data_IF_325908399407
#
_entry.id   IF_325908399407
#
_cell.length_a   1.000
_cell.length_b   1.000
_cell.length_c   1.000
_cell.angle_alpha   90.00
_cell.angle_beta   90.00
_cell.angle_gamma   90.00
#
_symmetry.space_group_name_H-M   'P 1'
#
loop_
_entity.id
_entity.type
_entity.pdbx_description
1 polymer ?
#
# COMPACT_ATOMS: atom_id res chain seq x y z
N UNK A 1 -8.58 18.85 0.25
CA UNK A 1 -8.54 20.62 0.10
C UNK A 1 -10.00 20.80 -0.07
N UNK A 2 -10.54 20.15 -1.95
CA UNK A 2 -11.84 19.96 -2.52
C UNK A 2 -13.07 19.67 -1.49
N UNK A 3 -12.66 18.00 -1.45
CA UNK A 3 -13.79 17.42 -0.31
C UNK A 3 -13.91 17.71 0.67
N UNK A 4 -12.56 18.48 1.50
CA UNK A 4 -13.17 19.67 2.96
C UNK A 4 -13.64 20.38 2.52
N UNK A 5 -13.75 21.43 1.53
CA UNK A 5 -14.57 22.70 1.47
C UNK A 5 -15.96 21.81 0.99
N UNK A 6 -16.18 21.06 0.28
CA UNK A 6 -17.40 20.32 0.05
C UNK A 6 -18.33 20.37 1.14
N UNK A 7 -17.25 19.51 2.28
CA UNK A 7 -18.13 18.91 3.32
C UNK A 7 -18.55 20.11 4.47
N UNK A 8 -17.55 21.28 4.64
CA UNK A 8 -17.76 22.16 5.69
C UNK A 8 -18.35 23.35 4.47
N UNK A 9 -18.88 23.36 4.10
CA UNK A 9 -19.36 24.36 3.33
C UNK A 9 -20.92 23.94 2.94
N UNK A 10 -21.85 22.75 2.48
CA UNK A 10 -22.15 22.28 1.96
C UNK A 10 -23.11 21.12 2.71
N UNK A 11 -21.96 19.62 2.35
CA UNK A 11 -22.93 18.36 2.96
C UNK A 11 -21.72 17.65 2.68
N UNK A 12 -21.13 16.75 4.21
CA UNK A 12 -20.55 15.56 3.53
C UNK A 12 -21.43 14.78 2.39
N UNK A 13 -22.72 14.92 2.35
CA UNK A 13 -23.34 13.81 1.26
C UNK A 13 -23.32 14.43 -0.01
N UNK A 14 -23.07 15.76 -0.42
CA UNK A 14 -22.24 16.70 -1.51
C UNK A 14 -21.00 16.02 -2.09
N UNK A 15 -20.40 15.91 -1.23
CA UNK A 15 -18.65 15.22 -1.35
C UNK A 15 -19.01 13.91 -2.14
N UNK A 16 -20.05 13.05 -1.77
CA UNK A 16 -20.17 11.78 -1.92
C UNK A 16 -20.43 12.05 -3.60
N UNK A 17 -22.00 12.63 -3.73
CA UNK A 17 -22.36 13.08 -5.35
C UNK A 17 -21.82 13.38 -6.26
N UNK A 18 -20.55 14.27 -5.56
CA UNK A 18 -19.50 14.75 -6.45
C UNK A 18 -18.63 13.65 -7.13
N UNK A 19 -18.04 12.84 -6.34
CA UNK A 19 -17.08 11.62 -6.35
C UNK A 19 -17.80 10.59 -7.29
N UNK A 20 -19.01 10.47 -7.08
CA UNK A 20 -20.04 9.59 -8.11
C UNK A 20 -20.29 10.63 -9.93
N UNK A 21 -20.14 12.01 -9.39
CA UNK A 21 -20.14 12.60 -10.76
C UNK A 21 -18.76 11.91 -11.52
N UNK A 22 -17.66 12.40 -10.87
CA UNK A 22 -16.22 12.04 -11.44
C UNK A 22 -15.97 10.73 -11.74
N UNK A 23 -16.34 9.66 -11.26
CA UNK A 23 -16.73 8.51 -11.91
C UNK A 23 -17.67 7.75 -13.16
N UNK A 24 -18.71 8.74 -13.07
CA UNK A 24 -19.46 8.64 -14.22
C UNK A 24 -18.83 9.15 -15.49
N UNK A 25 -17.96 10.48 -15.35
CA UNK A 25 -17.51 11.36 -16.27
C UNK A 25 -16.03 10.06 -16.72
N UNK A 26 -15.55 9.60 -15.63
CA UNK A 26 -14.57 8.39 -15.93
C UNK A 26 -15.00 7.38 -17.35
N UNK A 27 -16.07 6.85 -16.52
CA UNK A 27 -17.08 5.76 -17.26
C UNK A 27 -17.51 5.94 -18.98
N UNK A 28 -17.70 7.53 -19.08
CA UNK A 28 -18.00 8.03 -20.27
C UNK A 28 -16.64 8.21 -21.39
N UNK A 29 -15.87 8.58 -20.60
CA UNK A 29 -14.62 8.89 -21.08
C UNK A 29 -13.78 7.50 -21.50
N UNK A 30 -13.88 6.44 -20.38
CA UNK A 30 -13.19 5.30 -21.30
C UNK A 30 -13.60 4.27 -21.86
N UNK A 31 -14.68 4.50 -22.08
CA UNK A 31 -15.64 3.93 -23.69
C UNK A 31 -15.14 4.84 -24.19
N UNK A 32 -14.05 5.14 -25.11
CA UNK A 32 -13.41 5.80 -26.27
C UNK A 32 -11.92 4.41 -26.57
N UNK A 33 -11.99 4.34 -25.11
CA UNK A 33 -9.85 3.80 -25.02
C UNK A 33 -10.60 1.93 -25.61
N UNK A 34 -9.47 1.41 -26.35
CA UNK A 34 -9.48 0.12 -26.60
C UNK A 34 -8.49 -0.59 -25.66
N UNK A 35 -9.07 -1.52 -25.30
CA UNK A 35 -8.07 -2.19 -24.45
C UNK A 35 -7.23 -2.56 -25.12
N UNK A 36 -5.91 -2.91 -24.87
CA UNK A 36 -4.33 -3.03 -25.33
C UNK A 36 -4.67 -4.81 -25.62
N UNK A 37 -4.91 -6.04 -25.04
CA UNK A 37 -5.49 -7.18 -25.04
C UNK A 37 -6.98 -7.63 -25.08
N UNK A 38 -7.24 -8.46 -26.37
CA UNK A 38 -8.49 -9.08 -26.31
C UNK A 38 -8.57 -10.13 -25.01
N UNK A 39 -10.08 -9.89 -24.17
CA UNK A 39 -9.96 -10.92 -23.29
C UNK A 39 -9.84 -12.24 -23.77
N UNK A 40 -9.34 -12.74 -22.87
CA UNK A 40 -8.97 -15.07 -23.25
C UNK A 40 -9.93 -14.78 -23.12
N UNK A 41 -11.23 -15.41 -23.70
CA UNK A 41 -12.29 -16.24 -23.37
C UNK A 41 -11.81 -17.87 -22.91
N UNK A 42 -10.91 -18.20 -23.62
CA UNK A 42 -10.94 -19.52 -23.24
C UNK A 42 -10.09 -20.44 -21.74
N UNK A 43 -9.71 -18.90 -20.88
CA UNK A 43 -9.43 -19.52 -19.58
C UNK A 43 -10.63 -18.96 -18.51
N UNK A 44 -10.73 -19.86 -18.04
CA UNK A 44 -12.01 -19.91 -16.93
C UNK A 44 -11.46 -19.47 -15.71
N UNK A 45 -12.55 -18.26 -15.31
CA UNK A 45 -12.01 -17.49 -14.08
C UNK A 45 -11.82 -18.27 -12.71
N UNK A 46 -11.00 -18.72 -11.38
CA UNK A 46 -11.31 -19.48 -10.30
C UNK A 46 -11.90 -18.84 -9.01
N UNK A 47 -13.72 -18.78 -9.35
CA UNK A 47 -14.58 -18.13 -8.93
C UNK A 47 -14.34 -18.60 -7.30
N UNK A 48 -14.29 -20.14 -7.25
CA UNK A 48 -14.19 -20.50 -5.97
C UNK A 48 -12.92 -20.26 -5.22
N UNK A 49 -11.99 -20.07 -5.71
CA UNK A 49 -10.66 -19.60 -5.11
C UNK A 49 -10.60 -18.09 -4.93
N UNK A 50 -11.44 -17.39 -6.13
CA UNK A 50 -11.44 -15.75 -5.41
C UNK A 50 -12.73 -15.67 -3.65
N UNK A 51 -13.44 -16.75 -4.02
CA UNK A 51 -14.31 -16.35 -2.38
C UNK A 51 -13.75 -16.53 -1.78
N UNK A 52 -12.99 -18.16 -1.54
CA UNK A 52 -11.95 -18.52 -0.73
C UNK A 52 -11.08 -17.63 0.25
N UNK A 53 -10.33 -17.02 -0.73
CA UNK A 53 -9.66 -16.03 -1.21
C UNK A 53 -10.24 -14.67 0.32
N UNK A 54 -11.36 -13.94 -0.48
CA UNK A 54 -11.85 -13.05 0.26
C UNK A 54 -12.77 -13.33 1.29
N UNK A 55 -13.23 -14.47 1.51
CA UNK A 55 -13.61 -14.76 3.21
C UNK A 55 -12.48 -14.54 4.25
N UNK A 56 -11.49 -15.86 3.54
CA UNK A 56 -10.57 -15.86 4.68
C UNK A 56 -9.64 -14.83 4.96
N UNK A 57 -9.46 -13.73 4.16
CA UNK A 57 -8.91 -12.33 4.44
C UNK A 57 -10.16 -11.17 5.20
N UNK A 58 -11.20 -11.68 5.31
CA UNK A 58 -12.40 -10.57 6.05
C UNK A 58 -12.24 -11.34 7.29
N UNK A 59 -12.00 -12.69 7.27
CA UNK A 59 -12.01 -13.60 8.50
C UNK A 59 -11.03 -12.75 9.44
N UNK A 60 -9.74 -13.18 8.54
CA UNK A 60 -8.73 -12.58 9.41
C UNK A 60 -8.49 -11.22 9.84
N UNK A 61 -9.04 -10.09 8.71
CA UNK A 61 -8.50 -8.84 9.39
C UNK A 61 -10.14 -8.86 10.51
N UNK A 62 -11.26 -9.36 10.57
CA UNK A 62 -12.15 -8.66 11.58
C UNK A 62 -11.44 -9.53 13.11
N UNK A 63 -11.31 -10.76 12.56
CA UNK A 63 -10.20 -11.30 13.95
C UNK A 63 -9.35 -10.49 14.67
N UNK A 64 -8.31 -9.61 13.62
CA UNK A 64 -7.62 -8.40 14.06
C UNK A 64 -8.15 -7.31 15.30
N UNK A 65 -9.42 -7.20 14.48
CA UNK A 65 -9.90 -5.49 15.27
C UNK A 65 -11.05 -6.22 16.03
N UNK A 66 -11.49 -7.44 16.32
CA UNK A 66 -11.96 -7.93 17.38
C UNK A 66 -11.38 -7.79 18.44
N UNK A 67 -10.14 -8.18 18.55
CA UNK A 67 -9.10 -8.37 20.09
C UNK A 67 -9.14 -7.34 20.83
N UNK A 68 -10.05 -6.23 20.73
CA UNK A 68 -9.90 -5.13 22.30
C UNK A 68 -11.58 -5.88 22.46
N UNK A 69 -12.40 -5.55 21.66
CA UNK A 69 -13.87 -5.83 21.75
C UNK A 69 -14.13 -7.25 22.68
N UNK A 70 -13.34 -8.41 22.27
CA UNK A 70 -13.87 -9.71 22.64
C UNK A 70 -12.59 -10.83 21.65
N UNK A 71 -11.97 -10.60 22.96
CA UNK A 71 -10.60 -11.55 22.59
C UNK A 71 -10.83 -13.33 22.08
N UNK A 72 -12.12 -13.74 22.54
CA UNK A 72 -12.69 -14.97 22.19
C UNK A 72 -12.97 -14.93 20.64
N UNK A 73 -13.67 -13.54 20.36
CA UNK A 73 -14.53 -13.45 19.11
C UNK A 73 -12.97 -13.77 18.40
N UNK A 74 -12.14 -12.74 18.68
CA UNK A 74 -10.77 -12.40 18.12
C UNK A 74 -10.83 -13.90 17.41
N UNK A 75 -9.95 -14.76 18.70
CA UNK A 75 -9.37 -16.02 18.21
C UNK A 75 -9.85 -16.80 17.59
N UNK A 76 -11.06 -16.76 17.81
CA UNK A 76 -12.68 -18.02 16.85
C UNK A 76 -12.25 -17.71 15.55
N UNK A 77 -12.35 -16.37 15.01
CA UNK A 77 -12.39 -15.52 13.37
C UNK A 77 -10.58 -15.99 12.99
N UNK A 78 -9.66 -15.41 13.71
CA UNK A 78 -8.38 -15.62 13.40
C UNK A 78 -8.50 -17.30 13.25
N UNK A 79 -8.99 -18.51 13.72
CA UNK A 79 -8.63 -19.33 13.60
C UNK A 79 -9.52 -19.79 12.54
N UNK A 80 -10.48 -19.41 12.00
CA UNK A 80 -11.31 -19.64 11.15
C UNK A 80 -10.92 -19.18 9.51
N UNK A 81 -10.35 -17.82 9.70
CA UNK A 81 -9.71 -17.12 8.45
C UNK A 81 -8.24 -18.13 8.22
N UNK A 82 -7.45 -18.44 9.36
CA UNK A 82 -6.39 -19.03 8.96
C UNK A 82 -6.74 -20.77 8.49
N UNK A 83 -8.06 -21.63 8.79
CA UNK A 83 -8.43 -22.95 8.17
C UNK A 83 -8.99 -22.42 7.20
N UNK A 84 -9.96 -21.13 6.03
CA UNK A 84 -10.41 -21.05 5.13
C UNK A 84 -8.94 -20.50 4.37
N UNK A 85 -8.07 -19.88 4.34
CA UNK A 85 -6.67 -19.66 3.67
C UNK A 85 -6.22 -20.77 3.43
N UNK A 86 -5.84 -21.99 4.38
CA UNK A 86 -5.43 -23.27 4.60
C UNK A 86 -6.26 -23.54 2.92
N UNK A 87 -7.45 -23.91 3.55
CA UNK A 87 -8.32 -24.42 2.26
C UNK A 87 -8.40 -24.14 0.96
N UNK A 88 -8.06 -22.56 0.92
CA UNK A 88 -7.57 -21.67 -0.49
C UNK A 88 -6.27 -22.35 -1.28
N UNK A 89 -5.22 -22.48 0.00
CA UNK A 89 -4.00 -22.89 -0.87
C UNK A 89 -4.14 -24.51 -0.86
N UNK A 90 -5.10 -25.16 -0.28
CA UNK A 90 -4.92 -26.51 -1.03
C UNK A 90 -5.98 -26.95 -2.21
N UNK A 91 -6.70 -26.11 -2.42
CA UNK A 91 -7.48 -25.46 -3.60
C UNK A 91 -6.64 -24.87 -4.57
N UNK A 92 -6.09 -24.26 -4.57
CA UNK A 92 -4.93 -23.67 -5.61
C UNK A 92 -4.35 -24.69 -6.31
N UNK A 93 -3.20 -25.30 -5.18
CA UNK A 93 -2.63 -26.43 -5.00
C UNK A 93 -3.38 -27.30 -5.87
N UNK A 94 -4.47 -28.10 -5.71
CA UNK A 94 -5.11 -29.25 -6.43
C UNK A 94 -5.63 -28.96 -7.72
N UNK A 95 -5.89 -27.47 -8.04
CA UNK A 95 -6.16 -27.04 -9.44
C UNK A 95 -4.81 -26.77 -10.37
N UNK A 96 -3.33 -26.56 -10.22
CA UNK A 96 -2.38 -26.46 -10.89
C UNK A 96 -2.07 -28.00 -11.23
N UNK A 97 -2.38 -29.05 -9.89
CA UNK A 97 -1.74 -30.55 -9.97
C UNK A 97 -2.82 -30.84 -11.19
N UNK A 98 -3.97 -30.63 -11.59
CA UNK A 98 -4.83 -31.36 -11.87
C UNK A 98 -4.69 -30.35 -13.35
N UNK A 99 -4.11 -29.41 -13.83
CA UNK A 99 -3.87 -28.46 -15.14
C UNK A 99 -4.95 -27.50 -15.61
N UNK A 100 -5.28 -26.87 -14.67
CA UNK A 100 -6.05 -25.95 -14.34
C UNK A 100 -6.12 -24.78 -13.97
N UNK A 101 -6.46 -23.77 -14.39
CA UNK A 101 -5.96 -22.19 -14.18
C UNK A 101 -6.42 -21.84 -12.93
N UNK A 102 -5.15 -21.10 -12.06
CA UNK A 102 -5.79 -21.26 -10.61
C UNK A 102 -5.89 -19.61 -10.59
N UNK A 103 -6.16 -19.07 -9.42
CA UNK A 103 -6.52 -17.65 -9.46
C UNK A 103 -5.20 -16.85 -8.88
N UNK A 104 -4.82 -17.61 -8.30
CA UNK A 104 -2.86 -17.18 -7.99
C UNK A 104 -1.67 -18.61 -8.29
N UNK A 105 -0.80 -18.18 -8.96
CA UNK A 105 0.41 -19.35 -9.36
C UNK A 105 0.86 -19.85 -7.77
N UNK A 106 0.77 -20.74 -7.17
CA UNK A 106 1.45 -21.56 -6.07
C UNK A 106 3.32 -20.65 -5.95
N UNK A 107 3.65 -21.25 -7.26
CA UNK A 107 5.20 -20.17 -7.43
C UNK A 107 5.47 -18.97 -6.72
N UNK A 108 4.48 -18.32 -7.06
CA UNK A 108 4.79 -16.54 -6.23
C UNK A 108 5.06 -16.90 -5.26
N UNK A 109 4.60 -17.92 -4.08
CA UNK A 109 4.97 -17.54 -2.78
C UNK A 109 5.95 -17.86 -2.76
N UNK A 110 6.71 -18.92 -3.51
CA UNK A 110 8.44 -19.39 -3.24
C UNK A 110 9.12 -18.15 -3.29
N UNK A 111 8.90 -17.46 -4.42
CA UNK A 111 9.83 -16.34 -4.95
C UNK A 111 10.11 -15.23 -3.17
N UNK A 112 11.20 -15.64 -2.72
CA UNK A 112 11.66 -14.79 -1.62
C UNK A 112 11.82 -13.39 -1.66
N UNK A 113 12.21 -13.13 -2.93
CA UNK A 113 12.46 -11.62 -3.45
C UNK A 113 11.11 -10.74 -3.46
N UNK A 114 9.97 -11.27 -4.04
CA UNK A 114 8.40 -11.07 -4.60
C UNK A 114 7.96 -10.84 -2.81
N UNK A 115 8.04 -11.89 -2.16
CA UNK A 115 7.36 -12.20 -0.48
C UNK A 115 8.06 -11.07 0.33
N UNK A 116 9.19 -10.49 0.08
CA UNK A 116 10.11 -9.52 1.25
C UNK A 116 9.68 -8.36 0.53
N UNK A 117 9.39 -8.20 -0.85
CA UNK A 117 8.88 -7.31 -1.54
C UNK A 117 7.26 -6.98 -0.81
N UNK A 118 6.44 -7.53 -1.44
CA UNK A 118 4.90 -7.96 -0.90
C UNK A 118 5.20 -7.00 1.14
N UNK A 119 6.42 -7.47 1.87
CA UNK A 119 5.76 -7.49 2.89
C UNK A 119 6.42 -6.02 3.23
N UNK A 120 7.87 -5.37 2.67
CA UNK A 120 7.90 -3.96 2.13
C UNK A 120 6.67 -3.21 1.95
N UNK A 121 5.93 -3.72 0.83
CA UNK A 121 4.65 -2.57 0.38
C UNK A 121 3.75 -2.72 1.46
N UNK A 122 3.32 -4.02 2.38
CA UNK A 122 2.31 -4.24 3.07
C UNK A 122 2.69 -3.40 4.10
N UNK A 123 3.94 -3.05 4.53
CA UNK A 123 4.56 -1.97 6.33
C UNK A 123 4.26 -1.28 5.53
N UNK A 124 4.37 -0.68 3.80
CA UNK A 124 5.18 1.20 3.30
C UNK A 124 3.25 1.80 3.60
N UNK A 125 2.53 0.58 2.98
CA UNK A 125 0.76 0.58 3.64
C UNK A 125 0.51 1.09 4.23
N UNK A 126 0.68 0.81 5.41
CA UNK A 126 0.17 0.30 6.75
C UNK A 126 0.66 1.83 7.53
N UNK A 127 1.99 2.31 6.82
CA UNK A 127 2.38 3.48 7.67
C UNK A 127 2.04 4.32 7.30
N UNK A 128 1.37 4.63 5.89
CA UNK A 128 0.95 5.65 5.07
C UNK A 128 -0.43 6.20 5.86
N UNK A 129 -1.47 4.66 5.78
CA UNK A 129 -2.50 4.79 6.07
C UNK A 129 -2.68 5.16 7.64
N UNK A 130 -2.35 4.48 8.39
CA UNK A 130 -1.86 4.84 10.16
C UNK A 130 -1.66 5.89 10.37
N UNK A 131 -0.20 6.30 10.05
CA UNK A 131 0.06 8.09 10.14
C UNK A 131 -1.08 8.78 9.54
N UNK A 132 -1.75 8.50 8.74
CA UNK A 132 -2.61 9.56 8.37
C UNK A 132 -3.97 9.52 8.75
N UNK A 133 -4.39 8.46 9.26
CA UNK A 133 -5.35 8.28 10.42
C UNK A 133 -4.83 8.77 11.68
N UNK A 134 -3.91 8.60 12.05
CA UNK A 134 -3.46 9.17 13.50
C UNK A 134 -3.55 10.79 13.40
N UNK A 135 -2.91 11.16 12.31
CA UNK A 135 -2.49 12.66 12.37
C UNK A 135 -3.70 13.31 12.17
N UNK A 136 -4.56 12.94 11.41
CA UNK A 136 -5.96 13.55 11.58
C UNK A 136 -6.77 13.42 12.35
N UNK A 137 -7.03 11.98 12.60
CA UNK A 137 -7.88 12.38 13.89
C UNK A 137 -7.22 13.11 15.12
N UNK A 138 -6.06 13.28 15.44
CA UNK A 138 -5.79 14.00 15.99
C UNK A 138 -5.64 15.53 15.76
N UNK A 139 -5.30 16.05 14.79
CA UNK A 139 -5.91 17.31 14.59
C UNK A 139 -7.18 18.10 14.50
N UNK A 140 -8.26 17.07 14.41
CA UNK A 140 -9.62 17.25 14.27
C UNK A 140 -10.03 16.92 15.60
N UNK A 141 -9.91 16.31 16.25
CA UNK A 141 -10.45 15.61 17.87
C UNK A 141 -9.87 16.33 19.00
N UNK A 142 -8.38 16.11 18.78
CA UNK A 142 -8.18 17.31 19.97
C UNK A 142 -7.63 18.18 19.67
N UNK A 143 -7.13 18.56 18.75
CA UNK A 143 -6.36 20.05 18.09
C UNK A 143 -7.44 20.79 17.97
N UNK A 144 -8.93 20.38 17.14
CA UNK A 144 -10.18 21.38 17.19
C UNK A 144 -10.25 21.76 15.57
N UNK A 145 -9.44 21.25 14.71
CA UNK A 145 -9.14 21.69 13.41
C UNK A 145 -10.34 21.24 12.49
N UNK A 146 -10.85 22.06 11.72
CA UNK A 146 -11.96 21.67 10.50
C UNK A 146 -10.86 20.78 9.52
N UNK A 147 -11.96 19.96 8.33
CA UNK A 147 -11.55 19.31 7.52
C UNK A 147 -10.43 20.09 6.11
N UNK A 148 -10.47 21.17 5.73
CA UNK A 148 -10.16 22.08 5.35
C UNK A 148 -8.33 22.36 5.79
N UNK A 149 -8.33 22.84 7.24
CA UNK A 149 -7.26 22.98 8.11
C UNK A 149 -6.72 22.21 8.15
N UNK A 150 -7.11 20.63 8.14
CA UNK A 150 -6.15 19.50 8.75
C UNK A 150 -5.53 19.22 7.48
N UNK A 151 -6.71 19.48 6.02
CA UNK A 151 -6.11 19.16 4.56
C UNK A 151 -5.02 20.13 4.22
N UNK A 152 -5.17 21.56 4.40
CA UNK A 152 -3.65 22.45 4.02
C UNK A 152 -2.59 21.92 5.30
N UNK A 153 -2.86 21.48 6.56
CA UNK A 153 -1.69 20.84 6.93
C UNK A 153 -0.93 19.15 5.82
N UNK A 154 -1.99 18.49 5.61
CA UNK A 154 -1.73 17.43 4.71
C UNK A 154 -1.28 17.55 3.47
N UNK A 155 -1.03 18.87 3.26
CA UNK A 155 -0.24 19.44 1.85
C UNK A 155 1.26 19.12 1.81
N UNK A 156 1.82 19.52 3.18
CA UNK A 156 3.28 19.01 3.18
C UNK A 156 3.69 17.42 2.77
N UNK A 157 3.03 16.61 3.39
CA UNK A 157 3.00 15.21 3.10
C UNK A 157 2.64 15.16 1.02
N UNK A 158 1.30 15.56 0.89
CA UNK A 158 1.88 15.77 -0.39
C UNK A 158 2.65 15.97 -1.66
N UNK A 159 3.14 17.07 -1.09
CA UNK A 159 4.33 17.71 -1.64
C UNK A 159 5.52 16.91 -1.28
N UNK A 160 6.04 16.30 -0.34
CA UNK A 160 6.61 15.01 -0.48
C UNK A 160 6.64 14.13 -0.77
N UNK A 161 5.17 13.61 -1.41
CA UNK A 161 5.30 12.63 -2.24
C UNK A 161 5.29 12.54 -2.94
N UNK A 162 5.38 14.44 -3.88
CA UNK A 162 5.19 14.49 -5.39
C UNK A 162 6.64 15.09 -5.68
N UNK A 163 7.30 15.58 -4.62
CA UNK A 163 8.72 15.60 -4.87
C UNK A 163 10.00 14.57 -5.19
N UNK A 164 9.73 13.43 -4.04
CA UNK A 164 10.15 12.36 -3.99
C UNK A 164 9.79 11.10 -5.30
N UNK A 165 8.66 11.58 -5.88
CA UNK A 165 7.54 10.31 -6.85
C UNK A 165 8.62 11.22 -8.03
N UNK A 166 8.98 12.42 -7.79
CA UNK A 166 9.24 13.11 -9.72
C UNK A 166 10.69 12.61 -9.61
N UNK A 167 11.35 12.52 -8.55
CA UNK A 167 12.76 11.78 -8.30
C UNK A 167 13.24 10.80 -8.07
N UNK A 168 12.05 10.12 -8.19
CA UNK A 168 11.98 8.71 -8.00
C UNK A 168 12.74 7.82 -8.91
N UNK A 169 12.63 7.91 -10.09
CA UNK A 169 12.73 7.09 -11.65
C UNK A 169 13.82 7.70 -11.56
N UNK A 170 14.44 9.06 -12.21
CA UNK A 170 16.08 9.12 -11.79
C UNK A 170 16.98 8.38 -11.08
N UNK A 171 16.52 8.60 -9.23
CA UNK A 171 16.80 8.30 -8.94
C UNK A 171 17.20 6.60 -8.85
N UNK A 172 16.00 5.95 -9.46
CA UNK A 172 16.30 4.20 -9.92
C UNK A 172 17.06 4.57 -11.09
N UNK A 173 17.48 4.88 -11.72
CA UNK A 173 18.76 4.40 -12.54
C UNK A 173 20.18 4.92 -11.87
N UNK A 174 20.40 5.30 -10.35
CA UNK A 174 21.36 5.44 -10.17
C UNK A 174 21.47 4.52 -9.24
N UNK A 175 20.76 4.04 -8.22
CA UNK A 175 20.70 3.43 -6.81
C UNK A 175 20.07 2.09 -7.16
N UNK A 176 20.24 1.07 -6.30
CA UNK A 176 19.25 -0.41 -6.56
C UNK A 176 18.00 0.24 -5.61
N UNK A 177 17.10 -0.62 -5.93
CA UNK A 177 15.52 -0.96 -5.53
C UNK A 177 15.87 -0.89 -4.10
N UNK A 178 16.45 -2.14 -3.48
CA UNK A 178 16.61 -1.72 -1.93
C UNK A 178 16.79 -0.67 -1.24
N UNK A 179 18.32 0.04 -1.86
CA UNK A 179 18.15 1.47 -0.91
C UNK A 179 17.76 2.18 -1.27
N UNK A 180 16.76 2.79 -1.82
CA UNK A 180 15.54 3.24 -2.26
C UNK A 180 14.68 3.03 -1.12
N UNK A 181 14.10 1.80 -1.31
CA UNK A 181 13.40 1.32 -0.05
C UNK A 181 13.55 1.92 1.78
N UNK A 182 15.09 1.17 1.94
CA UNK A 182 15.79 1.09 2.96
C UNK A 182 15.53 3.00 3.52
N UNK A 183 16.11 3.53 2.50
CA UNK A 183 16.08 5.25 2.68
C UNK A 183 14.88 5.77 2.93
N UNK A 184 13.48 5.35 2.02
CA UNK A 184 12.46 5.69 2.26
C UNK A 184 11.94 5.76 3.59
N UNK A 185 11.90 4.08 4.12
CA UNK A 185 11.79 3.87 5.55
C UNK A 185 12.17 4.47 6.89
N UNK A 186 13.97 4.80 6.23
CA UNK A 186 14.69 5.86 7.61
C UNK A 186 14.22 7.06 7.80
N UNK A 187 13.81 7.45 6.41
CA UNK A 187 13.50 8.96 6.36
C UNK A 187 11.60 9.22 6.82
N UNK A 188 10.97 8.09 6.43
CA UNK A 188 9.68 7.92 7.33
C UNK A 188 9.37 8.14 8.50
N UNK A 189 10.55 6.91 9.32
CA UNK A 189 10.47 6.67 10.50
C UNK A 189 11.39 8.35 11.32
N UNK A 190 12.38 9.03 10.51
CA UNK A 190 13.16 10.13 11.38
C UNK A 190 11.88 11.28 10.77
N UNK A 191 11.10 11.41 9.78
CA UNK A 191 9.61 12.20 10.07
C UNK A 191 8.94 11.88 11.00
N UNK A 192 8.20 10.63 11.21
CA UNK A 192 7.80 10.43 13.24
C UNK A 192 8.29 11.24 13.79
N UNK A 193 9.46 11.13 14.18
CA UNK A 193 10.62 11.35 15.41
C UNK A 193 10.07 12.83 15.65
N UNK A 194 10.62 13.41 14.08
CA UNK A 194 10.26 15.01 14.05
C UNK A 194 9.21 15.43 14.07
N UNK A 195 8.31 15.05 13.86
CA UNK A 195 6.73 15.03 13.93
C UNK A 195 6.11 15.18 15.64
N UNK A 196 6.88 14.36 16.33
CA UNK A 196 6.33 14.16 17.58
C UNK A 196 7.10 14.81 18.66
N UNK A 197 8.34 15.22 18.46
CA UNK A 197 9.21 15.99 19.32
C UNK A 197 8.12 18.00 18.72
N UNK A 198 7.92 17.94 17.40
CA UNK A 198 7.93 19.46 16.85
C UNK A 198 6.31 19.51 17.48
N UNK A 199 5.30 18.74 17.65
CA UNK A 199 3.93 18.71 18.20
C UNK A 199 4.13 18.84 19.66
N UNK A 200 5.37 18.02 20.48
CA UNK A 200 5.52 18.49 22.24
C UNK A 200 5.43 19.91 22.22
N UNK A 201 6.61 20.01 21.52
CA UNK A 201 7.36 21.35 21.76
C UNK A 201 6.60 22.74 21.36
N UNK A 202 5.82 22.34 20.39
CA UNK A 202 5.04 24.01 19.70
C UNK A 202 3.28 23.42 19.46
N UNK A 203 2.74 24.76 19.81
CA UNK A 203 1.14 24.17 19.98
C UNK A 203 0.61 24.60 18.25
N UNK A 204 1.05 25.05 17.47
CA UNK A 204 0.85 25.36 16.24
C UNK A 204 0.46 24.32 15.40
N UNK A 205 -0.29 24.64 14.69
CA UNK A 205 -0.53 23.94 13.07
C UNK A 205 0.61 23.17 12.59
N UNK A 206 1.41 24.40 12.19
CA UNK A 206 3.05 24.23 10.83
C UNK A 206 3.52 23.10 11.71
N UNK A 207 3.73 22.87 13.19
CA UNK A 207 4.45 22.17 13.80
C UNK A 207 4.60 20.92 13.10
N UNK A 208 3.35 20.55 12.88
CA UNK A 208 3.42 19.00 11.84
C UNK A 208 3.86 18.89 10.78
N UNK A 209 3.99 20.12 9.58
CA UNK A 209 4.38 20.18 8.43
C UNK A 209 5.53 19.90 7.89
N UNK A 210 7.08 19.88 8.62
CA UNK A 210 8.22 19.06 8.71
C UNK A 210 8.44 17.92 8.69
N UNK A 211 7.66 17.14 9.61
CA UNK A 211 7.63 15.93 9.66
C UNK A 211 6.51 14.92 9.00
N UNK A 212 5.46 15.81 8.51
CA UNK A 212 4.69 15.14 7.24
C UNK A 212 5.64 15.44 6.07
N UNK A 213 6.11 16.52 6.02
CA UNK A 213 6.99 16.38 4.52
C UNK A 213 7.65 15.37 4.07
N UNK A 214 8.84 14.89 5.60
CA UNK A 214 9.41 14.02 5.31
C UNK A 214 8.74 12.74 5.39
N UNK A 215 7.68 12.34 5.96
CA UNK A 215 7.03 11.16 5.82
C UNK A 215 6.41 10.95 4.56
N UNK A 216 6.44 12.03 3.59
CA UNK A 216 5.66 11.67 2.38
C UNK A 216 7.08 11.87 1.66
N UNK A 217 8.35 12.33 1.47
CA UNK A 217 9.50 12.16 1.06
C UNK A 217 9.58 10.80 0.89
N UNK A 218 9.91 10.11 2.38
CA UNK A 218 10.38 9.07 2.45
C UNK A 218 9.19 7.77 1.79
N UNK A 219 7.90 7.93 2.35
CA UNK A 219 7.27 7.05 1.20
C UNK A 219 6.76 7.01 -0.42
N UNK A 220 6.86 8.41 -0.86
CA UNK A 220 7.16 8.68 -2.33
C UNK A 220 8.30 8.11 -2.96
N UNK A 221 9.47 7.90 -2.11
CA UNK A 221 10.72 7.18 -2.32
C UNK A 221 11.14 5.90 -2.65
N UNK A 222 9.94 5.27 -1.90
CA UNK A 222 9.65 3.84 -1.88
C UNK A 222 8.58 3.45 -2.47
N UNK A 223 7.79 3.97 -3.31
CA UNK A 223 6.47 3.58 -3.97
C UNK A 223 6.78 2.92 -4.94
N UNK A 224 7.40 3.71 -5.93
CA UNK A 224 7.91 2.69 -7.49
C UNK A 224 8.80 1.95 -6.85
N UNK A 225 9.92 2.06 -6.32
CA UNK A 225 10.80 0.74 -6.02
C UNK A 225 10.21 -0.41 -5.26
N UNK A 226 9.15 -0.08 -4.11
CA UNK A 226 8.52 -1.87 -3.80
C UNK A 226 7.40 -2.50 -4.71
N UNK A 227 6.87 -1.40 -5.73
CA UNK A 227 6.28 -2.16 -6.49
C UNK A 227 7.00 -3.09 -8.23
N UNK A 228 8.01 -2.34 -8.03
CA UNK A 228 9.35 -2.68 -9.46
C UNK A 228 10.09 -4.40 -8.66
N UNK A 229 10.20 -4.22 -7.05
CA UNK A 229 10.81 -5.49 -7.16
C UNK A 229 9.97 -6.81 -7.12
N UNK A 230 8.79 -6.14 -6.64
CA UNK A 230 7.76 -7.24 -6.95
C UNK A 230 7.71 -7.48 -8.10
N UNK A 231 7.20 -6.64 -9.07
CA UNK A 231 6.82 -7.20 -10.67
C UNK A 231 8.32 -8.15 -11.69
N UNK A 232 9.22 -7.16 -11.21
CA UNK A 232 10.37 -7.76 -11.77
C UNK A 232 10.55 -8.83 -11.65
N UNK A 233 10.04 -9.98 -10.55
CA UNK A 233 10.47 -11.42 -10.34
C UNK A 233 9.46 -12.37 -11.20
N UNK A 234 8.78 -11.71 -11.93
CA UNK A 234 7.67 -11.96 -12.50
C UNK A 234 7.32 -12.03 -14.10
N UNK A 235 7.20 -12.82 -15.06
CA UNK A 235 6.91 -13.08 -16.66
C UNK A 235 5.61 -11.78 -16.58
N UNK A 236 5.58 -11.24 -17.99
CA UNK A 236 4.32 -10.35 -18.58
C UNK A 236 3.15 -11.11 -18.48
N UNK A 237 3.42 -12.21 -18.58
CA UNK A 237 2.04 -13.33 -18.51
C UNK A 237 1.30 -14.03 -17.16
N UNK A 238 2.13 -12.83 -15.88
CA UNK A 238 1.45 -13.34 -14.58
C UNK A 238 1.52 -11.59 -14.08
N UNK A 239 1.66 -10.85 -14.77
CA UNK A 239 1.80 -9.37 -14.37
C UNK A 239 0.32 -8.96 -13.84
N UNK A 240 -1.05 -9.68 -14.23
CA UNK A 240 -2.14 -9.74 -14.05
C UNK A 240 -2.35 -10.71 -12.04
N UNK A 241 -1.72 -11.19 -12.20
CA UNK A 241 -1.90 -12.29 -10.80
C UNK A 241 -0.75 -11.61 -9.55
N UNK A 242 0.21 -11.08 -10.05
CA UNK A 242 0.82 -10.44 -9.14
C UNK A 242 1.09 -9.01 -8.57
N UNK A 243 0.30 -8.32 -9.84
CA UNK A 243 -0.13 -7.13 -9.11
C UNK A 243 -1.87 -6.90 -8.63
N UNK A 244 -2.57 -7.99 -8.88
CA UNK A 244 -3.75 -8.15 -8.05
C UNK A 244 -3.46 -8.54 -6.48
N UNK A 245 -2.69 -9.41 -6.17
CA UNK A 245 -2.07 -9.76 -4.85
C UNK A 245 -1.43 -8.44 -4.08
N UNK A 246 -0.24 -7.79 -5.03
CA UNK A 246 0.22 -6.51 -4.43
C UNK A 246 -0.82 -5.50 -4.35
N UNK A 247 -2.00 -5.48 -5.15
CA UNK A 247 -3.02 -4.45 -4.40
C UNK A 247 -3.63 -5.16 -3.11
N UNK A 248 -4.22 -6.06 -3.24
CA UNK A 248 -4.36 -6.72 -2.08
C UNK A 248 -3.77 -6.65 -0.64
N UNK A 249 -2.19 -7.10 -0.81
CA UNK A 249 -1.28 -7.07 0.35
C UNK A 249 -1.50 -5.23 0.87
N UNK A 250 -1.67 -4.57 -0.27
CA UNK A 250 -1.44 -2.84 0.08
C UNK A 250 -2.49 -2.41 0.84
N UNK A 251 -3.97 -2.98 0.43
CA UNK A 251 -5.04 -3.01 1.15
C UNK A 251 -5.04 -3.86 2.38
N UNK A 252 -4.42 -4.87 2.84
CA UNK A 252 -4.47 -5.72 3.84
C UNK A 252 -4.02 -4.18 4.77
N UNK A 253 -2.37 -3.69 4.07
CA UNK A 253 -1.42 -2.96 4.93
C UNK A 253 -2.30 -1.84 5.42
N UNK A 254 -3.07 -1.02 4.44
CA UNK A 254 -4.15 0.04 4.72
C UNK A 254 -5.25 -0.24 5.87
N UNK A 255 -5.86 -0.75 5.68
CA UNK A 255 -6.65 -1.23 6.88
C UNK A 255 -5.84 -2.08 8.17
N UNK A 256 -5.02 -2.51 8.40
CA UNK A 256 -4.09 -2.61 9.21
C UNK A 256 -3.50 -1.57 10.26
N UNK A 257 -2.93 -0.69 9.34
CA UNK A 257 -2.52 0.83 9.70
C UNK A 257 -3.69 1.36 10.49
N UNK A 258 -4.80 1.72 9.87
CA UNK A 258 -6.33 2.36 10.33
C UNK A 258 -6.75 1.81 11.75
N UNK A 259 -6.30 0.47 12.11
CA UNK A 259 -7.10 -0.31 12.81
C UNK A 259 -6.10 -0.05 13.58
N UNK A 260 -5.03 -0.18 13.40
CA UNK A 260 -3.99 -0.63 14.97
C UNK A 260 -3.65 0.88 15.69
N UNK A 261 -3.47 1.83 14.40
CA UNK A 261 -3.98 3.05 15.22
C UNK A 261 -5.17 3.69 15.65
N UNK A 262 -6.49 3.20 15.36
CA UNK A 262 -7.81 3.75 16.07
C UNK A 262 -7.65 2.95 17.27
N UNK A 263 -7.37 1.21 17.17
CA UNK A 263 -7.07 0.57 18.34
C UNK A 263 -6.76 1.66 19.98
N UNK A 264 -5.13 2.44 19.20
CA UNK A 264 -4.62 2.75 19.86
C UNK A 264 -4.84 4.17 20.79
N UNK A 265 -5.71 5.02 19.79
CA UNK A 265 -6.00 5.78 20.40
C UNK A 265 -7.17 5.83 20.79
N UNK A 266 -8.06 5.05 20.35
CA UNK A 266 -9.65 4.52 21.25
C UNK A 266 -9.41 3.75 23.05
N UNK A 267 -8.69 3.23 23.03
CA UNK A 267 -7.89 2.35 24.00
C UNK A 267 -7.33 3.66 25.00
N UNK A 268 -6.77 4.58 25.06
CA UNK A 268 -6.17 5.76 25.77
C UNK A 268 -7.35 6.92 25.79
N UNK A 269 -7.70 6.49 27.12
CA UNK A 269 -8.03 7.89 27.58
C UNK A 269 -6.99 8.50 28.44
N UNK A 270 -6.21 8.58 27.77
CA UNK A 270 -4.75 9.34 28.53
C UNK A 270 -4.05 9.92 27.76
N UNK A 271 -3.60 11.43 28.39
CA UNK A 271 -2.27 12.23 27.65
C UNK A 271 -1.48 11.04 27.29
N UNK A 272 -1.76 11.44 25.93
CA UNK A 272 0.12 10.40 24.71
C UNK A 272 -0.39 9.53 23.98
N UNK A 273 -2.12 9.01 23.56
CA UNK A 273 -2.55 8.43 22.81
C UNK A 273 -1.91 8.58 21.85
N UNK A 274 -1.72 9.89 20.98
CA UNK A 274 -0.70 10.27 19.61
C UNK A 274 0.36 9.58 19.77
N UNK A 275 1.08 10.02 20.73
CA UNK A 275 2.49 9.53 20.70
C UNK A 275 3.14 7.93 20.85
N UNK A 276 2.08 7.39 21.16
CA UNK A 276 1.98 5.92 21.12
C UNK A 276 1.43 5.09 19.76
N UNK A 277 0.86 6.07 19.20
CA UNK A 277 0.47 4.99 18.00
C UNK A 277 1.21 5.80 17.08
N UNK A 278 2.09 6.68 16.50
CA UNK A 278 3.23 7.62 16.17
C UNK A 278 4.26 6.32 16.20
N UNK A 279 4.77 6.02 17.59
CA UNK A 279 6.03 5.28 17.82
C UNK A 279 5.39 4.12 17.94
N UNK A 280 4.30 3.25 17.72
CA UNK A 280 4.17 1.91 17.39
C UNK A 280 4.11 1.72 15.89
N UNK A 281 3.23 2.71 14.87
CA UNK A 281 3.38 2.93 13.65
C UNK A 281 4.96 2.81 13.16
N UNK A 282 6.18 3.96 13.80
CA UNK A 282 7.30 3.68 13.28
C UNK A 282 8.01 2.34 14.37
N UNK A 283 7.79 1.34 14.81
CA UNK A 283 8.44 0.34 15.26
C UNK A 283 7.87 -0.51 14.05
N UNK A 284 6.58 -0.86 13.58
CA UNK A 284 6.07 -1.62 12.50
C UNK A 284 6.91 -1.29 11.57
N UNK A 285 7.55 0.27 11.28
CA UNK A 285 8.43 0.67 10.16
C UNK A 285 9.78 0.21 10.17
N UNK A 286 10.56 0.01 11.05
CA UNK A 286 11.33 -0.60 11.64
C UNK A 286 11.52 -2.01 10.98
N UNK A 287 10.16 -2.73 11.10
CA UNK A 287 9.88 -4.05 11.03
C UNK A 287 10.19 -4.23 9.07
N UNK A 288 9.82 -3.25 8.47
CA UNK A 288 9.40 -2.99 7.20
C UNK A 288 11.05 -2.40 6.63
N UNK A 289 11.92 -1.82 7.45
CA UNK A 289 13.23 -1.74 7.08
C UNK A 289 14.28 -2.69 7.10
N UNK A 290 13.88 -3.86 8.12
CA UNK A 290 14.63 -4.73 7.89
C UNK A 290 14.15 -5.60 7.26
N UNK A 291 12.58 -6.30 6.68
CA UNK A 291 12.88 -6.88 5.54
C UNK A 291 13.04 -6.22 4.40
N UNK A 292 13.01 -5.15 4.31
CA UNK A 292 13.71 -4.39 3.04
C UNK A 292 15.34 -4.48 3.16
N UNK A 293 16.01 -4.77 3.81
CA UNK A 293 17.47 -4.82 4.29
C UNK A 293 17.99 -6.46 3.83
N UNK A 294 16.93 -6.96 3.71
CA UNK A 294 17.02 -8.95 3.16
C UNK A 294 17.05 -8.96 1.83
N UNK A 295 16.14 -7.83 1.37
CA UNK A 295 16.08 -7.64 -0.32
C UNK A 295 17.51 -7.94 -0.67
N UNK A 296 17.57 -9.03 -1.73
CA UNK A 296 18.75 -9.08 -2.49
C UNK A 296 19.50 -7.90 -2.83
N UNK A 297 20.88 -7.58 -2.75
CA UNK A 297 21.20 -6.67 -3.82
C UNK A 297 21.37 -6.76 -4.90
N UNK A 298 20.56 -6.83 -6.10
CA UNK A 298 20.13 -6.82 -7.66
C UNK A 298 21.21 -5.79 -8.08
N UNK A 299 22.23 -6.50 -8.79
CA UNK A 299 23.12 -5.89 -9.26
C UNK A 299 22.40 -5.41 -10.53
N UNK A 300 23.14 -3.94 -11.11
CA UNK A 300 22.12 -3.27 -12.35
C UNK A 300 21.20 -4.21 -13.31
N UNK A 301 20.64 -3.75 -13.28
CA UNK A 301 19.66 -4.60 -14.69
C UNK A 301 20.57 -5.02 -15.86
N UNK A 302 20.21 -6.24 -16.36
CA UNK A 302 21.05 -6.51 -17.32
C UNK A 302 20.45 -5.24 -18.58
N UNK A 303 21.57 -4.18 -19.09
CA UNK A 303 21.38 -3.61 -20.00
C UNK A 303 20.98 -4.52 -21.13
N UNK A 304 19.56 -4.32 -21.35
CA UNK A 304 19.50 -5.09 -23.24
C UNK A 304 20.20 -4.44 -23.55
N UNK A 305 20.96 -4.98 -24.28
CA UNK A 305 21.59 -5.21 -25.77
C UNK A 305 20.77 -5.58 -26.51
N UNK A 306 20.16 -4.71 -27.44
CA UNK A 306 19.18 -4.24 -28.54
C UNK A 306 20.19 -6.06 -29.36
N UNK A 307 20.08 -6.83 -29.20
CA UNK A 307 20.19 -7.37 -30.74
C UNK A 307 19.88 -7.40 -31.75
N UNK A 308 19.59 -5.94 -32.42
CA UNK A 308 19.53 -5.73 -33.97
C UNK A 308 19.33 -7.54 -34.60
N UNK A 309 18.73 -7.93 -34.09
CA UNK A 309 18.51 -8.85 -35.47
C UNK A 309 18.30 -8.30 -37.18
N UNK A 310 19.14 -7.80 -37.48
CA UNK A 310 18.72 -7.27 -39.02
C UNK A 310 18.33 -8.67 -39.78
N UNK A 311 16.99 -8.26 -40.46
CA UNK A 311 16.30 -9.16 -41.13
C UNK A 311 17.32 -9.21 -42.51
N UNK A 312 17.29 -10.76 -42.75
CA UNK A 312 18.22 -11.62 -43.97
C UNK A 312 17.83 -10.76 -45.35
N UNK A 313 18.71 -10.43 -45.37
CA UNK A 313 18.71 -9.61 -46.94
C UNK A 313 17.69 -9.37 -48.02
N UNK A 314 16.97 -8.60 -48.20
CA UNK A 314 15.83 -8.17 -49.61
C UNK A 314 17.46 -7.47 -50.48
N UNK A 315 17.16 -8.98 -51.83
CA UNK A 315 18.07 -8.00 -52.51
C UNK A 315 17.22 -6.59 -53.22
N UNK A 316 18.16 -5.45 -53.61
CA UNK A 316 17.59 -4.51 -54.04
C UNK A 316 17.65 -4.09 -55.53
N UNK A 317 16.28 -3.85 -56.50
CA UNK A 317 16.37 -3.76 -57.90
C UNK A 317 17.56 -2.30 -58.29
#
# INVERSE_FOLDING_TARGET
LIGGLITSAISWRAAFVFQVLVVVVIVVLSRKIEDPLPPDRARPFDTLGAVLSAVGLVLLVTGILAVDDNGWLALGLLLAGALVLAGFFAWVRGRERAGREALLSWDMFRNRTSNLGLITQNTQWLMLMGVSFTVAAYLQVVRGYDAVETGVIFTAATLGILASSLAAEKLARRRAQRTLIMAGFIVTIAGIAVLLVLVAWQPGAWAFAPGLLLIGLGLGVMLTPSVNVVQSCFPETQQGEISGLSRSISNLGSSLGTAVAGTILVSGLSKGAYAVAMAALALVGLGGLIAAALLPRAGRPPVASARTTDPPGVPRP
#
